data_IF_632662909165
#
_entry.id   IF_632662909165
#
_cell.length_a   1.000
_cell.length_b   1.000
_cell.length_c   1.000
_cell.angle_alpha   90.00
_cell.angle_beta   90.00
_cell.angle_gamma   90.00
#
_symmetry.space_group_name_H-M   'P 1'
#
loop_
_entity.id
_entity.type
_entity.pdbx_description
1 polymer ?
#
# COMPACT_ATOMS: atom_id res chain seq x y z
N UNK A 1 35.85 -52.02 59.27
CA UNK A 1 35.33 -52.71 58.11
C UNK A 1 34.94 -52.30 57.07
N UNK A 2 35.78 -52.84 55.98
CA UNK A 2 35.92 -52.59 54.68
C UNK A 2 34.17 -52.76 53.98
N UNK A 3 34.35 -51.95 52.62
CA UNK A 3 34.70 -52.76 51.71
C UNK A 3 34.38 -51.36 50.49
N UNK A 4 35.22 -51.20 49.25
CA UNK A 4 34.33 -50.94 48.12
C UNK A 4 33.81 -49.79 47.72
N UNK A 5 34.81 -49.16 46.60
CA UNK A 5 34.24 -48.32 45.52
C UNK A 5 35.56 -47.90 44.40
N UNK A 6 35.53 -49.22 43.67
CA UNK A 6 36.48 -48.68 42.01
C UNK A 6 35.04 -49.01 41.24
N UNK A 7 35.64 -48.48 39.90
CA UNK A 7 34.40 -48.80 38.61
C UNK A 7 33.30 -46.90 38.72
N UNK A 8 33.50 -46.18 38.97
CA UNK A 8 32.65 -45.35 38.06
C UNK A 8 32.87 -44.18 37.46
N UNK A 9 34.13 -44.72 36.71
CA UNK A 9 34.07 -43.40 35.21
C UNK A 9 34.65 -44.04 33.59
N UNK A 10 33.77 -44.81 33.70
CA UNK A 10 33.93 -45.25 32.77
C UNK A 10 32.42 -45.59 32.05
N UNK A 11 30.90 -44.86 32.44
CA UNK A 11 29.97 -45.38 31.96
C UNK A 11 29.03 -44.06 31.64
N UNK A 12 29.79 -42.67 31.69
CA UNK A 12 29.60 -41.40 31.10
C UNK A 12 29.03 -41.02 30.42
N UNK A 13 30.03 -41.18 29.20
CA UNK A 13 30.04 -40.62 28.20
C UNK A 13 30.14 -41.24 26.86
N UNK A 14 29.30 -41.77 27.16
CA UNK A 14 28.26 -42.96 25.81
C UNK A 14 26.82 -42.54 25.76
N UNK A 15 26.50 -41.72 26.40
CA UNK A 15 24.42 -41.05 26.45
C UNK A 15 24.92 -39.53 26.11
N UNK A 16 25.54 -39.14 24.95
CA UNK A 16 25.54 -37.75 24.79
C UNK A 16 25.31 -37.79 23.07
N UNK A 17 25.50 -38.83 22.58
CA UNK A 17 25.86 -38.72 21.27
C UNK A 17 24.26 -38.53 19.97
N UNK A 18 22.87 -38.51 20.85
CA UNK A 18 22.04 -38.40 19.61
C UNK A 18 21.34 -37.34 19.72
N UNK A 19 22.01 -36.43 19.25
CA UNK A 19 21.33 -35.10 18.79
C UNK A 19 20.29 -35.56 17.74
N UNK A 20 19.08 -35.41 18.29
CA UNK A 20 17.67 -35.61 17.65
C UNK A 20 17.67 -34.40 16.37
N UNK A 21 18.22 -34.34 15.69
CA UNK A 21 17.56 -33.18 14.79
C UNK A 21 16.32 -32.68 14.96
N UNK A 22 16.13 -31.30 15.65
CA UNK A 22 14.81 -30.90 15.90
C UNK A 22 14.73 -29.86 14.47
N UNK A 23 14.21 -30.68 13.89
CA UNK A 23 13.25 -30.00 13.13
C UNK A 23 12.30 -28.98 13.30
N UNK A 24 12.85 -27.62 13.73
CA UNK A 24 12.43 -26.52 14.29
C UNK A 24 11.24 -26.08 13.57
N UNK A 25 10.41 -26.57 13.95
CA UNK A 25 9.08 -26.28 12.79
C UNK A 25 8.98 -24.51 13.19
N UNK A 26 8.81 -24.02 11.46
CA UNK A 26 9.38 -22.85 10.98
C UNK A 26 8.18 -22.24 12.80
N UNK A 27 8.49 -20.88 13.41
CA UNK A 27 7.34 -20.31 14.69
C UNK A 27 6.86 -19.43 13.19
N UNK A 28 5.21 -19.86 13.40
CA UNK A 28 4.46 -19.28 12.35
C UNK A 28 4.46 -17.75 12.61
N UNK A 29 4.94 -16.99 11.20
CA UNK A 29 5.25 -15.37 11.10
C UNK A 29 3.92 -15.37 11.86
N UNK A 30 4.46 -13.96 12.43
CA UNK A 30 3.14 -13.87 13.74
C UNK A 30 2.43 -12.36 12.68
N UNK A 31 1.54 -12.62 12.70
CA UNK A 31 0.22 -11.94 11.25
C UNK A 31 -0.25 -10.50 12.95
N UNK A 32 0.05 -9.11 12.37
CA UNK A 32 0.04 -8.32 12.44
C UNK A 32 -1.82 -7.60 12.01
N UNK A 33 -3.40 -7.66 12.63
CA UNK A 33 -4.24 -7.06 11.88
C UNK A 33 -4.44 -5.77 12.17
N UNK A 34 -3.90 -4.52 11.54
CA UNK A 34 -4.49 -3.49 11.55
C UNK A 34 -5.91 -3.09 10.93
N UNK A 35 -6.65 -2.65 11.93
CA UNK A 35 -8.16 -2.42 11.81
C UNK A 35 -8.52 -1.09 11.09
N UNK A 36 -7.82 -0.31 11.51
CA UNK A 36 -7.67 1.29 11.27
C UNK A 36 -6.27 1.72 11.24
N UNK A 37 -5.80 2.06 9.81
CA UNK A 37 -4.65 2.41 9.59
C UNK A 37 -4.40 3.88 10.40
N UNK A 38 -5.17 4.42 10.30
CA UNK A 38 -5.41 6.20 10.30
C UNK A 38 -6.10 6.67 11.95
N UNK A 39 -6.14 5.42 12.59
CA UNK A 39 -6.59 5.65 13.91
C UNK A 39 -5.88 6.89 14.85
N UNK A 40 -4.60 6.87 14.64
CA UNK A 40 -3.95 7.95 15.33
C UNK A 40 -3.72 9.78 14.43
N UNK A 41 -4.32 9.40 13.18
CA UNK A 41 -3.50 11.00 12.54
C UNK A 41 -4.97 11.65 12.66
N UNK A 42 -4.51 13.09 13.42
CA UNK A 42 -5.37 14.15 13.55
C UNK A 42 -5.16 15.08 12.31
N UNK A 43 -6.40 14.33 11.60
CA UNK A 43 -6.90 15.21 10.49
C UNK A 43 -7.40 16.63 10.46
N UNK A 44 -7.33 17.46 11.68
CA UNK A 44 -7.59 19.15 11.98
C UNK A 44 -6.17 19.50 11.81
N UNK A 45 -5.26 19.05 11.82
CA UNK A 45 -3.68 19.48 11.73
C UNK A 45 -3.27 19.70 10.06
N UNK A 46 -3.84 18.69 9.63
CA UNK A 46 -3.83 18.78 7.68
C UNK A 46 -4.64 19.72 7.19
N UNK A 47 -3.89 20.75 6.26
CA UNK A 47 -5.27 21.61 5.12
C UNK A 47 -5.72 20.66 4.43
N UNK A 48 -7.08 20.54 4.30
CA UNK A 48 -7.64 20.40 3.77
C UNK A 48 -8.07 20.60 1.97
N UNK A 49 -8.04 20.22 1.05
CA UNK A 49 -8.25 21.07 -0.26
C UNK A 49 -9.09 20.11 -1.20
N UNK A 50 -9.84 21.28 -2.01
CA UNK A 50 -11.22 20.76 -2.80
C UNK A 50 -10.87 20.11 -4.33
N UNK A 51 -10.71 19.02 -4.49
CA UNK A 51 -9.34 18.65 -5.61
C UNK A 51 -10.32 18.35 -6.61
N UNK A 52 -10.27 18.67 -7.97
CA UNK A 52 -10.73 17.52 -9.26
C UNK A 52 -9.62 16.89 -10.00
N UNK A 53 -9.23 15.70 -9.84
CA UNK A 53 -8.35 14.73 -10.15
C UNK A 53 -8.95 14.08 -11.26
N UNK A 54 -9.68 14.04 -12.01
CA UNK A 54 -10.12 13.47 -13.27
C UNK A 54 -10.85 14.66 -14.16
N UNK A 55 -10.47 15.65 -14.45
CA UNK A 55 -10.83 16.03 -15.74
C UNK A 55 -10.62 16.09 -17.10
N UNK A 56 -11.14 16.21 -18.24
CA UNK A 56 -11.08 16.20 -19.58
C UNK A 56 -11.48 17.44 -20.45
N UNK A 57 -10.76 17.95 -21.39
CA UNK A 57 -10.29 18.72 -21.94
C UNK A 57 -11.03 18.78 -23.71
N UNK A 58 -10.99 19.44 -24.34
CA UNK A 58 -11.05 19.30 -25.62
C UNK A 58 -9.69 18.64 -26.45
N UNK A 59 -8.42 18.66 -25.45
CA UNK A 59 -7.58 17.62 -25.80
C UNK A 59 -7.69 16.30 -26.26
N UNK A 60 -9.18 15.80 -25.32
CA UNK A 60 -9.60 14.48 -26.08
C UNK A 60 -11.48 14.73 -26.24
N UNK A 61 -12.10 13.87 -25.14
CA UNK A 61 -13.12 14.20 -24.88
C UNK A 61 -13.49 14.68 -24.50
N UNK A 62 -13.38 15.40 -23.31
CA UNK A 62 -14.16 16.54 -23.02
C UNK A 62 -14.61 18.00 -23.45
N UNK A 63 -15.37 18.49 -23.12
CA UNK A 63 -16.01 20.05 -23.90
C UNK A 63 -15.50 21.28 -23.69
N UNK A 64 -14.47 21.27 -23.07
CA UNK A 64 -13.67 23.05 -22.90
C UNK A 64 -12.42 22.86 -23.34
N UNK A 65 -12.44 24.40 -23.34
CA UNK A 65 -10.86 24.30 -23.59
C UNK A 65 -9.69 24.47 -22.35
N UNK A 66 -8.70 24.07 -22.21
CA UNK A 66 -8.18 23.83 -21.06
C UNK A 66 -7.98 25.57 -19.94
N UNK A 67 -8.37 26.33 -21.09
CA UNK A 67 -8.42 27.58 -20.16
C UNK A 67 -9.55 28.08 -19.12
N UNK A 68 -10.61 27.26 -20.13
CA UNK A 68 -11.92 27.78 -19.16
C UNK A 68 -12.03 26.56 -18.02
N UNK A 69 -11.67 25.51 -18.48
CA UNK A 69 -11.37 24.39 -17.20
C UNK A 69 -10.72 25.10 -15.67
N UNK A 70 -9.57 25.39 -16.60
CA UNK A 70 -8.77 26.32 -15.22
C UNK A 70 -9.89 26.92 -14.90
N UNK A 71 -10.11 28.29 -15.17
CA UNK A 71 -10.96 29.48 -14.29
C UNK A 71 -12.06 28.66 -14.44
N UNK A 72 -12.49 27.59 -14.57
CA UNK A 72 -14.10 27.54 -14.03
C UNK A 72 -13.70 26.85 -12.76
N UNK A 73 -12.62 25.51 -12.49
CA UNK A 73 -12.57 25.34 -11.82
C UNK A 73 -11.72 26.55 -10.48
N UNK A 74 -11.01 27.12 -10.97
CA UNK A 74 -10.65 28.04 -9.93
C UNK A 74 -11.85 29.17 -9.21
N UNK A 75 -12.81 29.60 -10.04
CA UNK A 75 -13.78 30.06 -9.67
C UNK A 75 -14.57 29.48 -8.77
N UNK A 76 -14.72 27.95 -8.95
CA UNK A 76 -15.60 27.25 -8.21
C UNK A 76 -14.73 26.89 -6.75
N UNK A 77 -13.77 27.49 -6.19
CA UNK A 77 -12.95 27.24 -5.25
C UNK A 77 -12.11 25.73 -5.05
N UNK A 78 -12.51 25.12 -6.14
CA UNK A 78 -10.78 24.17 -6.22
C UNK A 78 -9.62 25.02 -6.07
N UNK A 79 -8.32 24.18 -5.27
CA UNK A 79 -7.16 24.39 -5.01
C UNK A 79 -6.08 23.51 -5.90
N UNK A 80 -6.77 22.00 -6.29
CA UNK A 80 -5.91 21.42 -7.00
C UNK A 80 -6.80 20.89 -8.22
N UNK A 81 -6.17 20.91 -9.12
CA UNK A 81 -6.79 20.50 -10.80
C UNK A 81 -5.59 19.56 -10.93
N UNK A 82 -5.86 18.13 -11.86
CA UNK A 82 -5.59 17.55 -12.72
C UNK A 82 -6.44 17.43 -13.67
N UNK A 83 -5.55 17.77 -14.83
CA UNK A 83 -6.11 17.16 -16.42
C UNK A 83 -5.64 15.82 -16.91
N UNK A 84 -6.61 15.00 -17.26
CA UNK A 84 -6.77 13.73 -17.49
C UNK A 84 -6.78 13.28 -18.89
N UNK A 85 -6.77 14.30 -19.61
CA UNK A 85 -6.85 13.80 -21.03
C UNK A 85 -6.74 11.94 -21.46
N UNK A 86 -7.17 11.70 -22.50
CA UNK A 86 -6.79 10.46 -23.24
C UNK A 86 -5.84 10.38 -23.97
N UNK A 87 -4.53 9.78 -23.91
CA UNK A 87 -3.66 9.74 -24.74
C UNK A 87 -3.86 9.03 -26.05
N UNK A 88 -4.88 8.36 -26.11
CA UNK A 88 -5.25 7.37 -27.36
C UNK A 88 -6.20 8.19 -27.94
N UNK A 89 -7.36 9.02 -27.89
CA UNK A 89 -8.25 10.18 -28.55
C UNK A 89 -7.96 11.23 -29.02
N UNK A 90 -8.44 11.47 -30.36
CA UNK A 90 -7.51 12.57 -30.97
C UNK A 90 -8.68 14.10 -30.05
N UNK A 91 -8.02 15.15 -30.69
CA UNK A 91 -8.59 16.26 -29.75
C UNK A 91 -10.05 16.12 -30.39
N UNK A 92 -11.10 16.74 -29.70
CA UNK A 92 -12.36 17.04 -29.92
C UNK A 92 -13.11 15.52 -30.46
N UNK A 93 -12.81 14.51 -29.92
CA UNK A 93 -13.59 12.68 -29.72
C UNK A 93 -14.68 13.26 -29.74
N UNK A 94 -15.41 13.84 -28.64
CA UNK A 94 -16.72 14.09 -28.80
C UNK A 94 -17.60 14.56 -29.15
N UNK A 95 -16.75 15.22 -30.53
CA UNK A 95 -17.72 15.80 -31.56
C UNK A 95 -17.84 14.75 -33.08
N UNK A 96 -16.41 14.16 -32.99
CA UNK A 96 -16.15 13.56 -34.03
C UNK A 96 -17.16 12.15 -34.00
N UNK A 97 -17.26 11.62 -32.77
CA UNK A 97 -18.11 10.50 -32.23
C UNK A 97 -19.52 10.45 -31.96
N UNK A 98 -20.68 11.63 -32.46
CA UNK A 98 -21.62 12.06 -32.62
C UNK A 98 -22.22 12.08 -31.08
N UNK A 99 -21.40 12.49 -30.22
CA UNK A 99 -22.29 12.92 -28.52
C UNK A 99 -21.80 14.19 -28.57
N UNK A 100 -23.05 14.60 -28.94
CA UNK A 100 -23.81 15.99 -28.69
C UNK A 100 -24.48 15.79 -27.60
N UNK A 101 -24.23 15.88 -26.19
CA UNK A 101 -25.21 15.87 -24.99
C UNK A 101 -25.94 17.08 -25.46
#
# INVERSE_FOLDING_TARGET
MKKTIVYSITLLVLLSGVTKGHAQAAKPGQMNIVLNPYKNVNWATFKQHKAALHVHTLQSDGYNMVDEVVRAYQKAGFTILAITDHDKMEPMAQYERGRID
#
